data_IF_568588831365
#
_entry.id   IF_568588831365
#
_cell.length_a   1.000
_cell.length_b   1.000
_cell.length_c   1.000
_cell.angle_alpha   90.00
_cell.angle_beta   90.00
_cell.angle_gamma   90.00
#
_symmetry.space_group_name_H-M   'P 1'
#
loop_
_entity.id
_entity.type
_entity.pdbx_description
1 polymer ?
#
# COMPACT_ATOMS: atom_id res chain seq x y z
N UNK A 1 21.18 -6.47 -6.05
CA UNK A 1 20.95 -5.29 -5.68
C UNK A 1 19.83 -5.12 -4.69
N UNK A 2 20.05 -4.34 -3.64
CA UNK A 2 19.11 -4.46 -2.32
C UNK A 2 17.77 -2.90 -3.11
N UNK A 3 16.56 -3.86 -2.82
CA UNK A 3 15.91 -2.68 -2.81
C UNK A 3 15.75 -1.28 -2.69
N UNK A 4 15.72 -0.30 -2.78
CA UNK A 4 15.97 0.99 -1.98
C UNK A 4 14.33 1.65 -1.26
N UNK A 5 13.47 1.03 -1.87
CA UNK A 5 12.50 1.20 -0.84
C UNK A 5 11.25 -0.27 -0.86
N UNK A 6 10.60 -0.36 0.25
CA UNK A 6 9.41 -1.17 0.46
C UNK A 6 8.13 -0.89 0.71
N UNK A 7 7.32 -1.96 0.30
CA UNK A 7 5.69 -1.41 0.06
C UNK A 7 5.16 -1.18 1.92
N UNK A 8 4.11 0.01 1.70
CA UNK A 8 3.84 0.66 3.31
C UNK A 8 3.52 -0.82 4.10
N UNK A 9 3.04 -1.99 3.30
CA UNK A 9 2.43 -2.91 4.39
C UNK A 9 3.45 -3.47 5.12
N UNK A 10 4.68 -3.79 5.17
CA UNK A 10 5.86 -4.40 5.57
C UNK A 10 6.10 -3.24 6.24
N UNK A 11 5.34 -2.05 6.83
CA UNK A 11 5.94 -1.10 8.12
C UNK A 11 6.71 -1.69 9.15
N UNK A 12 7.40 -1.40 10.14
CA UNK A 12 8.19 -1.37 11.17
C UNK A 12 7.82 -1.07 12.57
N UNK A 13 6.93 -0.09 12.46
CA UNK A 13 6.75 0.81 13.24
C UNK A 13 5.42 1.01 12.87
N UNK A 14 4.36 1.71 14.06
CA UNK A 14 2.87 2.17 13.77
C UNK A 14 3.49 3.55 13.52
N UNK A 15 4.36 4.42 13.49
CA UNK A 15 4.11 5.95 13.43
C UNK A 15 5.03 5.88 12.46
N UNK A 16 5.91 4.80 11.83
CA UNK A 16 6.33 4.92 9.91
C UNK A 16 5.09 4.74 9.57
N UNK A 17 4.23 4.09 9.51
CA UNK A 17 2.95 3.55 8.78
C UNK A 17 2.04 5.06 8.73
N UNK A 18 2.07 5.59 9.31
CA UNK A 18 1.40 7.09 9.79
C UNK A 18 1.73 8.25 8.85
N UNK A 19 3.25 8.24 9.20
CA UNK A 19 3.94 8.92 8.53
C UNK A 19 4.43 8.77 7.04
N UNK A 20 4.32 7.52 6.55
CA UNK A 20 4.49 6.96 5.07
C UNK A 20 3.51 7.24 4.13
N UNK A 21 1.85 7.15 5.06
CA UNK A 21 0.55 7.94 4.16
C UNK A 21 0.70 9.48 4.33
N UNK A 22 0.76 10.15 5.29
CA UNK A 22 0.88 11.39 5.12
C UNK A 22 2.11 12.13 4.22
N UNK A 23 3.13 11.54 3.75
CA UNK A 23 4.19 12.06 2.77
C UNK A 23 3.63 11.41 1.69
N UNK A 24 2.59 10.73 1.55
CA UNK A 24 1.94 10.29 0.10
C UNK A 24 0.60 11.67 -0.41
N UNK A 25 0.46 11.96 1.10
CA UNK A 25 -0.84 12.99 0.92
C UNK A 25 -0.11 14.41 0.41
N UNK A 26 0.93 14.45 0.70
CA UNK A 26 2.16 15.65 0.68
C UNK A 26 2.82 15.46 -0.39
N UNK A 27 3.18 14.43 -1.19
CA UNK A 27 3.59 14.04 -2.40
C UNK A 27 2.40 14.29 -3.85
N UNK A 28 0.86 14.17 -3.24
CA UNK A 28 -0.11 13.87 -3.99
C UNK A 28 -0.43 15.81 -4.20
N UNK A 29 -0.27 16.21 -3.39
CA UNK A 29 -0.27 17.90 -2.78
C UNK A 29 0.49 18.34 -4.24
N UNK A 30 1.76 17.95 -3.75
CA UNK A 30 2.79 18.72 -4.84
C UNK A 30 2.52 18.75 -6.40
N UNK A 31 2.01 17.48 -6.53
CA UNK A 31 1.75 16.98 -8.00
C UNK A 31 0.50 17.86 -8.53
N UNK A 32 -0.24 18.03 -7.57
CA UNK A 32 -1.69 18.98 -7.93
C UNK A 32 -1.07 19.98 -7.97
N UNK A 33 -0.21 20.40 -7.27
CA UNK A 33 0.13 21.81 -7.51
C UNK A 33 1.45 22.22 -8.91
N UNK A 34 1.75 21.62 -9.57
CA UNK A 34 2.74 21.39 -10.64
C UNK A 34 1.39 20.61 -12.07
N UNK A 35 0.05 20.86 -11.37
CA UNK A 35 -1.36 20.09 -12.31
C UNK A 35 -1.15 18.64 -12.49
N UNK A 36 -1.20 18.24 -11.83
CA UNK A 36 -0.54 16.67 -12.23
C UNK A 36 -1.65 15.91 -10.82
N UNK A 37 -2.14 15.00 -11.64
CA UNK A 37 -2.64 13.36 -10.80
C UNK A 37 -2.54 12.08 -11.06
N UNK A 38 -1.88 11.50 -9.61
CA UNK A 38 -1.71 10.35 -9.96
C UNK A 38 -2.40 8.83 -10.74
N UNK A 39 -3.60 9.33 -10.24
CA UNK A 39 -4.71 8.61 -10.76
C UNK A 39 -5.02 6.89 -10.62
N UNK A 40 -3.96 6.71 -9.45
CA UNK A 40 -3.83 5.08 -9.51
C UNK A 40 -3.35 4.94 -8.21
N UNK A 41 -3.65 5.66 -7.35
CA UNK A 41 -3.19 5.25 -5.54
C UNK A 41 -3.55 3.97 -5.20
N UNK A 42 -2.65 3.23 -5.32
CA UNK A 42 -3.16 1.85 -4.95
C UNK A 42 -2.14 1.09 -3.75
N UNK A 43 -2.10 0.11 -3.40
CA UNK A 43 -1.34 -0.72 -2.00
C UNK A 43 -0.37 -0.67 -2.54
N UNK A 44 -0.48 -1.37 -3.97
CA UNK A 44 1.32 -1.84 -4.54
C UNK A 44 2.33 -0.52 -5.31
N UNK A 45 1.36 0.74 -5.10
CA UNK A 45 2.46 2.37 -5.74
C UNK A 45 2.54 2.94 -4.25
N UNK A 46 2.32 2.67 -2.83
CA UNK A 46 3.09 2.96 -1.49
C UNK A 46 4.17 2.51 -1.21
N UNK A 47 5.21 3.27 -0.96
CA UNK A 47 6.34 2.88 -0.41
C UNK A 47 6.93 3.66 0.64
N UNK A 48 7.72 3.08 1.38
CA UNK A 48 8.33 3.55 2.35
C UNK A 48 9.93 3.14 2.15
N UNK A 49 10.90 4.50 2.18
CA UNK A 49 12.17 4.62 1.69
C UNK A 49 12.79 5.32 3.25
N UNK A 50 13.97 4.50 3.25
CA UNK A 50 14.97 4.61 4.68
C UNK A 50 14.58 3.49 5.65
N UNK A 51 14.94 3.97 7.21
CA UNK A 51 15.08 3.20 8.15
C UNK A 51 14.02 3.48 8.98
N UNK A 52 13.38 2.67 10.00
CA UNK A 52 11.87 3.10 10.82
C UNK A 52 11.91 4.35 11.07
N UNK A 53 13.15 4.95 11.68
CA UNK A 53 12.99 6.16 12.79
C UNK A 53 13.18 7.49 11.68
N UNK A 54 13.46 6.95 10.95
CA UNK A 54 14.11 8.11 9.42
C UNK A 54 13.60 7.41 8.45
N UNK A 55 12.05 7.15 8.12
CA UNK A 55 11.28 7.00 6.36
C UNK A 55 10.96 8.12 6.13
N UNK A 56 10.98 8.09 5.04
CA UNK A 56 9.66 8.52 3.80
C UNK A 56 8.95 7.61 3.36
N UNK A 57 7.56 8.48 3.09
CA UNK A 57 6.75 8.21 1.95
C UNK A 57 6.88 7.95 0.89
N UNK A 58 6.53 7.06 -0.24
CA UNK A 58 7.18 7.41 -1.70
C UNK A 58 5.72 6.94 -2.25
N UNK A 59 5.32 7.51 -3.68
CA UNK A 59 4.55 7.01 -4.41
C UNK A 59 4.83 6.91 -5.62
N UNK A 60 5.08 5.73 -6.54
CA UNK A 60 5.59 5.52 -7.89
C UNK A 60 4.39 5.06 -8.30
N UNK A 61 4.88 4.77 -9.77
CA UNK A 61 3.76 4.32 -10.68
C UNK A 61 3.35 5.50 -11.52
N UNK A 62 4.03 6.51 -11.82
CA UNK A 62 3.33 7.32 -12.04
C UNK A 62 2.64 7.46 -13.88
N UNK A 63 2.85 6.04 -14.63
CA UNK A 63 2.79 6.32 -15.74
C UNK A 63 1.24 6.54 -16.06
N UNK A 64 -0.19 6.13 -15.18
CA UNK A 64 -0.83 6.50 -15.43
C UNK A 64 -1.49 8.05 -15.42
N UNK A 65 -0.26 9.13 -14.47
CA UNK A 65 -0.31 9.83 -14.11
C UNK A 65 -1.21 11.19 -15.58
N UNK A 66 -2.11 11.88 -14.83
CA UNK A 66 -2.83 12.81 -16.07
C UNK A 66 -2.34 14.36 -15.68
N UNK A 67 -2.49 15.06 -16.83
CA UNK A 67 -2.46 16.67 -16.79
C UNK A 67 -3.99 17.08 -16.24
N UNK A 68 -3.87 18.00 -15.34
CA UNK A 68 -5.61 18.17 -15.09
C UNK A 68 -5.50 19.46 -15.70
N UNK A 69 -6.91 19.39 -16.34
CA UNK A 69 -7.44 20.11 -17.82
C UNK A 69 -8.47 21.04 -16.97
N UNK A 70 -8.47 21.98 -17.71
CA UNK A 70 -9.70 22.82 -17.24
C UNK A 70 -11.25 22.59 -16.94
N UNK A 71 -11.44 21.73 -17.59
CA UNK A 71 -12.82 20.67 -17.25
C UNK A 71 -12.74 19.95 -16.22
N UNK A 72 -11.69 19.04 -15.59
CA UNK A 72 -11.08 18.15 -14.93
C UNK A 72 -11.77 16.79 -15.63
N UNK A 73 -11.79 16.27 -17.25
CA UNK A 73 -12.37 15.40 -17.89
C UNK A 73 -11.58 14.53 -18.51
N UNK A 74 -11.41 13.27 -18.37
CA UNK A 74 -10.37 12.40 -18.71
C UNK A 74 -10.80 11.35 -19.69
N UNK A 75 -10.27 10.35 -20.22
CA UNK A 75 -10.68 9.15 -21.06
C UNK A 75 -10.03 8.11 -20.00
N UNK A 76 -11.28 7.15 -19.79
CA UNK A 76 -11.13 5.93 -18.81
C UNK A 76 -9.71 4.91 -18.77
N UNK A 77 -9.41 5.31 -19.63
CA UNK A 77 -8.22 4.31 -20.05
C UNK A 77 -7.03 4.16 -19.04
N UNK A 78 -6.64 3.01 -18.32
CA UNK A 78 -5.55 3.25 -17.11
C UNK A 78 -5.57 3.85 -16.03
N UNK A 79 -6.92 3.87 -15.82
CA UNK A 79 -7.86 4.35 -14.49
C UNK A 79 -7.93 3.46 -13.15
N UNK A 80 -7.24 3.84 -12.48
CA UNK A 80 -7.54 3.03 -11.16
C UNK A 80 -7.35 1.63 -10.99
N UNK A 81 -6.81 0.98 -9.89
CA UNK A 81 -6.89 0.04 -9.26
C UNK A 81 -8.65 -0.40 -8.40
N UNK A 82 -9.70 -1.08 -8.80
CA UNK A 82 -10.76 -0.79 -8.68
C UNK A 82 -10.87 -0.67 -7.33
N UNK A 83 -10.47 -1.54 -6.43
CA UNK A 83 -10.36 -1.72 -4.37
C UNK A 83 -10.11 -0.18 -4.50
N UNK A 84 -9.92 0.72 -4.78
CA UNK A 84 -9.07 1.61 -4.69
C UNK A 84 -9.59 3.62 -5.37
N UNK A 85 -10.55 2.94 -6.21
CA UNK A 85 -11.30 4.13 -7.04
C UNK A 85 -12.27 4.60 -5.43
N UNK A 86 -12.47 5.71 -5.86
CA UNK A 86 -13.24 6.64 -4.84
C UNK A 86 -14.50 6.07 -5.27
N UNK A 87 -15.69 6.81 -4.76
CA UNK A 87 -17.41 6.59 -5.01
C UNK A 87 -18.04 7.19 -6.37
N UNK A 88 -17.02 8.61 -6.07
CA UNK A 88 -17.60 9.60 -7.51
C UNK A 88 -17.20 8.94 -8.88
N UNK A 89 -16.14 8.20 -8.78
CA UNK A 89 -15.44 7.63 -10.18
C UNK A 89 -16.47 6.43 -10.51
N UNK A 90 -16.78 5.06 -9.34
CA UNK A 90 -17.08 4.29 -9.47
C UNK A 90 -18.80 4.09 -10.18
N UNK A 91 -19.04 6.03 -9.51
CA UNK A 91 -20.63 6.40 -10.10
C UNK A 91 -20.61 6.26 -11.66
N UNK A 92 -19.64 6.93 -11.71
CA UNK A 92 -19.47 7.08 -13.40
C UNK A 92 -18.96 6.31 -14.19
N UNK A 93 -18.17 5.34 -13.79
CA UNK A 93 -18.05 4.16 -14.59
C UNK A 93 -18.94 3.39 -14.76
N UNK A 94 -19.80 3.02 -13.63
CA UNK A 94 -20.59 2.42 -13.10
C UNK A 94 -22.61 2.91 -14.40
N UNK A 95 -22.53 4.11 -14.58
CA UNK A 95 -23.62 5.09 -15.85
C UNK A 95 -22.95 4.64 -17.05
N UNK A 96 -21.65 4.90 -17.02
CA UNK A 96 -21.03 4.54 -18.69
C UNK A 96 -21.30 2.96 -18.99
N UNK A 97 -21.38 2.38 -18.44
CA UNK A 97 -21.04 0.65 -18.51
C UNK A 97 -22.81 0.38 -18.83
N UNK A 98 -23.62 0.98 -17.92
CA UNK A 98 -24.64 0.67 -18.26
C UNK A 98 -25.34 1.58 -19.60
N UNK A 99 -25.18 2.62 -19.73
CA UNK A 99 -25.26 3.36 -21.03
C UNK A 99 -24.71 2.14 -22.32
N UNK A 100 -23.41 2.00 -21.98
CA UNK A 100 -22.67 0.90 -23.13
C UNK A 100 -24.06 -0.30 -23.07
N UNK A 101 -24.21 -1.17 -22.43
CA UNK A 101 -25.12 -2.27 -22.47
C UNK A 101 -26.55 -1.89 -23.05
N UNK A 102 -27.27 -0.67 -22.51
CA UNK A 102 -28.49 -0.27 -23.48
C UNK A 102 -28.19 -0.07 -24.95
N UNK A 103 -27.16 0.76 -25.85
CA UNK A 103 -26.79 1.26 -26.79
C UNK A 103 -26.28 -0.09 -27.73
N UNK A 104 -25.71 -1.77 -26.64
CA UNK A 104 -25.67 -2.78 -27.25
C UNK A 104 -26.80 -3.56 -28.13
N UNK A 105 -27.62 -3.54 -27.05
CA UNK A 105 -29.06 -4.23 -27.08
C UNK A 105 -29.73 -3.26 -28.16
N UNK A 106 -29.76 -1.75 -28.78
CA UNK A 106 -30.41 -1.04 -29.77
C UNK A 106 -29.65 -1.33 -30.50
N UNK A 107 -28.19 -1.65 -31.16
CA UNK A 107 -26.98 -1.55 -32.00
C UNK A 107 -28.13 -2.94 -33.34
N UNK A 108 -29.05 -3.82 -32.95
CA UNK A 108 -29.46 -4.80 -34.04
C UNK A 108 -30.08 -3.94 -35.15
N UNK A 109 -30.46 -2.62 -35.30
CA UNK A 109 -30.95 -1.52 -36.27
C UNK A 109 -30.22 -0.43 -37.10
N UNK A 110 -29.57 0.14 -36.27
CA UNK A 110 -28.58 1.25 -37.42
C UNK A 110 -26.93 1.24 -37.33
N UNK A 111 -26.53 2.03 -38.35
CA UNK A 111 -25.68 2.39 -39.01
C UNK A 111 -24.24 2.88 -38.03
N UNK A 112 -23.26 2.64 -38.20
CA UNK A 112 -22.23 3.14 -37.25
C UNK A 112 -21.97 4.87 -37.21
N UNK A 113 -22.00 5.25 -36.63
CA UNK A 113 -22.09 6.61 -36.03
C UNK A 113 -20.12 6.35 -34.85
N UNK A 114 -19.50 6.79 -35.46
CA UNK A 114 -18.43 6.50 -33.99
C UNK A 114 -18.62 7.26 -32.65
N UNK A 115 -19.05 6.65 -31.37
CA UNK A 115 -18.55 7.14 -30.34
C UNK A 115 -17.74 8.31 -29.98
N UNK A 116 -17.70 9.62 -29.32
CA UNK A 116 -16.68 9.98 -28.41
C UNK A 116 -16.53 9.10 -27.39
N UNK A 117 -15.28 9.28 -26.89
CA UNK A 117 -14.44 8.05 -26.10
C UNK A 117 -15.18 8.70 -24.77
N UNK A 118 -15.64 7.69 -23.76
CA UNK A 118 -16.30 7.87 -22.75
C UNK A 118 -15.37 8.84 -21.94
N UNK A 119 -16.25 9.67 -21.04
CA UNK A 119 -14.79 10.67 -20.42
C UNK A 119 -15.51 10.73 -19.14
N UNK A 120 -14.69 10.83 -18.39
CA UNK A 120 -15.13 10.80 -16.68
C UNK A 120 -14.45 11.93 -16.20
N UNK A 121 -14.99 12.78 -15.01
CA UNK A 121 -14.69 13.77 -14.08
C UNK A 121 -14.30 13.42 -13.37
N UNK A 122 -12.76 13.41 -12.51
CA UNK A 122 -11.98 13.03 -11.94
C UNK A 122 -11.07 14.75 -11.29
N UNK A 123 -10.89 14.43 -9.64
CA UNK A 123 -10.56 15.41 -8.94
C UNK A 123 -9.10 14.86 -7.94
N UNK A 124 -8.37 15.63 -7.60
CA UNK A 124 -7.46 15.62 -6.13
C UNK A 124 -8.05 14.71 -5.15
N UNK A 125 -9.58 15.11 -4.56
CA UNK A 125 -10.20 14.37 -3.49
C UNK A 125 -10.36 12.63 -4.10
N UNK A 126 -10.20 12.56 -5.39
CA UNK A 126 -10.22 10.89 -5.77
C UNK A 126 -9.07 10.34 -5.05
N UNK A 127 -8.18 11.12 -5.39
CA UNK A 127 -6.46 10.71 -4.81
C UNK A 127 -6.36 10.55 -3.56
N UNK A 128 -7.24 11.61 -2.61
CA UNK A 128 -7.14 11.27 -1.54
C UNK A 128 -8.10 10.23 -0.81
N UNK A 129 -9.36 10.08 -1.74
CA UNK A 129 -9.85 9.11 -1.26
C UNK A 129 -9.18 7.52 -1.56
N UNK A 130 -8.32 7.37 -2.41
CA UNK A 130 -7.89 6.12 -2.51
C UNK A 130 -6.85 5.86 -1.83
N UNK A 131 -5.92 6.94 -1.03
CA UNK A 131 -5.47 6.99 0.04
C UNK A 131 -6.04 6.60 1.15
N UNK A 132 -6.99 7.00 1.37
CA UNK A 132 -7.47 6.27 2.92
C UNK A 132 -8.33 4.74 2.57
N UNK A 133 -8.56 4.42 1.44
CA UNK A 133 -8.75 2.88 1.14
C UNK A 133 -7.53 2.21 1.47
N UNK A 134 -6.18 2.84 0.98
CA UNK A 134 -4.86 2.08 1.01
C UNK A 134 -4.99 1.83 2.57
N UNK A 135 -4.79 3.07 3.09
CA UNK A 135 -4.71 3.17 4.88
C UNK A 135 -5.05 2.16 5.11
N UNK A 136 -7.28 2.04 4.81
CA UNK A 136 -7.82 0.80 5.52
C UNK A 136 -7.38 -0.88 5.28
N UNK A 137 -7.32 -0.35 3.90
CA UNK A 137 -6.75 -2.12 3.08
C UNK A 137 -5.52 -2.57 4.49
N UNK A 138 -4.98 -1.58 4.60
CA UNK A 138 -3.68 -2.13 5.60
C UNK A 138 -3.78 -2.74 6.94
N UNK A 139 -4.86 -1.58 7.54
CA UNK A 139 -5.12 -1.90 8.89
C UNK A 139 -6.21 -3.18 8.89
N UNK A 140 -7.10 -3.70 7.94
CA UNK A 140 -7.71 -4.89 8.14
C UNK A 140 -7.08 -6.35 7.60
N UNK A 141 -6.65 -6.04 6.72
CA UNK A 141 -5.86 -7.34 5.73
C UNK A 141 -4.34 -7.62 6.87
N UNK A 142 -3.82 -7.05 7.55
CA UNK A 142 -2.47 -7.01 7.76
C UNK A 142 -2.71 -7.16 9.78
N UNK A 143 -1.67 -7.71 10.24
CA UNK A 143 -1.91 -8.45 11.73
C UNK A 143 -0.18 -7.39 12.21
N UNK A 144 -0.43 -6.04 11.74
CA UNK A 144 0.76 -5.48 12.15
C UNK A 144 2.59 -5.55 11.35
N UNK A 145 3.36 -5.34 12.34
CA UNK A 145 4.49 -4.67 11.18
C UNK A 145 4.85 -6.15 10.35
N UNK A 146 6.06 -5.75 9.31
CA UNK A 146 6.62 -6.45 8.28
C UNK A 146 5.78 -7.29 7.92
N UNK A 147 4.30 -7.31 7.34
CA UNK A 147 3.46 -7.59 6.11
C UNK A 147 2.90 -8.69 6.17
N UNK A 148 2.79 -9.19 7.59
CA UNK A 148 2.01 -10.71 7.95
C UNK A 148 0.85 -9.91 7.99
N UNK A 149 0.26 -10.95 6.86
CA UNK A 149 -1.29 -10.97 6.86
C UNK A 149 -2.13 -11.83 7.61
N UNK A 150 -3.21 -11.37 8.61
CA UNK A 150 -4.52 -11.97 9.06
C UNK A 150 -4.77 -13.23 8.62
N UNK A 151 -4.13 -14.06 9.81
CA UNK A 151 -4.65 -15.51 9.05
C UNK A 151 -6.26 -16.12 8.84
N UNK A 152 -6.95 -15.45 9.72
CA UNK A 152 -8.18 -15.91 10.10
C UNK A 152 -9.58 -14.92 9.31
N UNK A 153 -9.89 -15.54 8.53
CA UNK A 153 -10.85 -14.81 7.68
C UNK A 153 -11.81 -13.94 8.51
N UNK A 154 -11.92 -12.59 8.35
CA UNK A 154 -12.59 -11.88 8.84
C UNK A 154 -13.96 -11.49 8.33
N UNK A 155 -15.39 -12.22 9.17
CA UNK A 155 -16.44 -12.25 9.08
C UNK A 155 -16.91 -11.06 8.07
N UNK A 156 -17.85 -11.09 7.05
CA UNK A 156 -18.67 -9.83 6.70
C UNK A 156 -17.33 -8.74 6.47
N UNK A 157 -16.24 -9.17 6.06
CA UNK A 157 -15.20 -8.12 5.66
C UNK A 157 -15.60 -6.67 4.58
N UNK A 158 -15.34 -5.79 4.98
CA UNK A 158 -15.39 -4.87 4.10
C UNK A 158 -14.07 -4.73 2.73
N UNK A 159 -13.24 -5.11 3.25
CA UNK A 159 -12.56 -5.52 1.82
C UNK A 159 -13.30 -6.46 0.90
N UNK A 160 -13.88 -7.80 1.57
CA UNK A 160 -14.93 -8.15 0.46
C UNK A 160 -15.75 -7.49 -0.67
N UNK A 161 -16.45 -6.36 0.20
CA UNK A 161 -16.97 -5.60 -0.28
C UNK A 161 -16.67 -4.57 -1.04
N UNK A 162 -15.40 -4.51 -0.91
CA UNK A 162 -14.28 -2.96 -2.15
C UNK A 162 -13.99 -3.51 -2.66
N UNK A 163 -13.41 -4.95 -2.48
CA UNK A 163 -12.53 -5.86 -3.82
C UNK A 163 -13.42 -6.21 -4.87
N UNK A 164 -14.80 -6.28 -4.73
CA UNK A 164 -15.44 -6.60 -5.97
C UNK A 164 -15.36 -6.03 -7.51
N UNK A 165 -15.43 -6.91 -8.53
CA UNK A 165 -15.33 -6.33 -9.50
C UNK A 165 -16.64 -5.72 -10.08
N UNK A 166 -17.50 -6.44 -9.69
CA UNK A 166 -19.04 -5.50 -10.18
C UNK A 166 -18.88 -4.17 -9.82
N UNK A 167 -18.98 -3.21 -10.31
CA UNK A 167 -18.70 -1.72 -10.20
C UNK A 167 -20.26 -1.19 -9.41
N UNK A 168 -21.49 -1.96 -9.89
CA UNK A 168 -22.63 -1.00 -9.35
C UNK A 168 -22.15 -2.11 -7.59
N UNK A 169 -22.50 -2.51 -7.60
CA UNK A 169 -21.86 -3.60 -5.97
C UNK A 169 -21.03 -2.59 -5.10
N UNK A 170 -19.80 -2.53 -6.33
CA UNK A 170 -18.59 -1.62 -4.87
C UNK A 170 -19.01 -0.34 -4.97
N UNK A 171 -19.84 0.37 -6.26
CA UNK A 171 -20.07 1.77 -5.67
C UNK A 171 -21.18 1.85 -4.56
N UNK A 172 -22.54 0.81 -4.83
CA UNK A 172 -23.44 0.87 -3.20
C UNK A 172 -22.70 0.66 -2.04
N UNK A 173 -21.62 -0.56 -1.81
CA UNK A 173 -20.81 -0.57 -0.52
C UNK A 173 -20.62 0.56 -0.39
N UNK A 174 -19.81 1.02 -0.98
CA UNK A 174 -18.75 2.25 -0.45
C UNK A 174 -19.25 3.62 -0.49
N UNK A 175 -20.50 3.78 -1.02
CA UNK A 175 -21.71 4.71 -0.96
C UNK A 175 -22.19 4.60 0.73
N UNK A 176 -22.35 3.61 0.91
CA UNK A 176 -23.42 2.82 2.48
C UNK A 176 -22.33 2.98 3.22
N UNK A 177 -21.13 2.62 3.38
CA UNK A 177 -20.17 2.74 4.11
C UNK A 177 -20.25 4.26 4.57
N UNK A 178 -19.77 5.15 3.80
CA UNK A 178 -20.12 6.75 4.20
C UNK A 178 -21.47 7.12 5.28
N UNK A 179 -22.51 6.57 4.12
CA UNK A 179 -23.82 7.43 4.63
C UNK A 179 -24.52 6.58 5.76
N UNK A 180 -24.10 5.51 6.34
CA UNK A 180 -24.56 4.66 7.59
C UNK A 180 -23.27 5.09 8.34
N UNK A 181 -23.62 5.15 9.80
CA UNK A 181 -23.13 5.82 11.34
C UNK A 181 -23.06 4.28 11.24
N UNK A 182 -23.53 2.83 11.08
CA UNK A 182 -23.25 1.65 12.03
C UNK A 182 -22.19 1.01 10.98
N UNK A 183 -21.34 1.99 10.11
CA UNK A 183 -20.39 1.46 9.35
C UNK A 183 -19.00 1.52 10.08
N UNK A 184 -19.11 2.88 10.65
CA UNK A 184 -17.98 3.08 11.63
C UNK A 184 -17.82 2.21 12.41
N UNK A 185 -19.16 1.92 13.72
CA UNK A 185 -18.67 0.55 14.22
C UNK A 185 -18.09 -0.61 13.50
N UNK A 186 -18.20 -0.88 12.48
CA UNK A 186 -17.69 -2.02 11.70
C UNK A 186 -16.67 -1.83 11.38
N UNK A 187 -15.70 -0.73 10.30
CA UNK A 187 -14.77 -0.51 10.31
C UNK A 187 -13.58 -0.92 11.56
N UNK A 188 -13.96 -0.23 12.92
CA UNK A 188 -13.15 -0.60 14.28
C UNK A 188 -13.11 -2.07 14.48
N UNK A 189 -14.34 -2.91 14.51
CA UNK A 189 -14.36 -4.68 14.58
C UNK A 189 -13.17 -4.96 13.63
N UNK A 190 -13.00 -4.35 12.73
CA UNK A 190 -12.54 -5.68 11.70
C UNK A 190 -10.66 -4.95 11.59
N UNK A 191 -10.35 -3.93 12.38
CA UNK A 191 -9.48 -3.45 12.03
C UNK A 191 -8.43 -4.27 13.11
N UNK A 192 -7.40 -4.97 12.84
CA UNK A 192 -6.49 -6.22 13.61
C UNK A 192 -6.33 -5.25 15.00
N UNK A 193 -6.05 -5.61 16.12
CA UNK A 193 -5.86 -4.95 17.71
C UNK A 193 -4.69 -3.80 17.30
N UNK A 194 -3.83 -4.41 16.65
CA UNK A 194 -2.50 -3.77 16.57
C UNK A 194 -2.64 -2.55 16.02
N UNK A 195 -3.31 -2.28 15.05
CA UNK A 195 -4.09 -0.61 14.79
C UNK A 195 -5.11 -0.15 16.03
N UNK A 196 -5.17 -0.46 16.91
CA UNK A 196 -6.53 0.06 18.00
C UNK A 196 -6.19 1.29 18.06
N UNK A 197 -4.76 2.28 18.16
CA UNK A 197 -4.42 3.43 18.56
C UNK A 197 -4.82 4.58 17.56
N UNK A 198 -5.38 3.80 16.16
CA UNK A 198 -5.54 4.49 14.46
C UNK A 198 -7.15 4.39 14.88
N UNK A 199 -7.80 4.14 16.05
CA UNK A 199 -9.28 4.26 15.71
C UNK A 199 -9.86 5.60 15.64
N UNK A 200 -9.19 6.79 16.25
CA UNK A 200 -9.35 8.03 16.29
C UNK A 200 -9.27 8.74 14.72
N UNK A 201 -8.12 8.04 14.52
CA UNK A 201 -7.23 9.00 12.89
C UNK A 201 -8.59 8.11 11.97
N UNK A 202 -8.87 6.76 11.74
CA UNK A 202 -10.07 6.35 10.57
C UNK A 202 -11.19 7.06 10.60
N UNK A 203 -12.03 7.59 12.33
CA UNK A 203 -13.10 7.84 12.56
C UNK A 203 -13.25 9.75 11.80
N UNK A 204 -12.21 10.37 12.40
CA UNK A 204 -11.83 11.87 11.64
C UNK A 204 -12.22 11.41 10.34
N UNK A 205 -10.77 10.44 10.03
CA UNK A 205 -10.64 10.79 8.36
C UNK A 205 -12.24 10.49 7.46
N UNK A 206 -12.98 9.73 8.14
CA UNK A 206 -14.25 9.09 7.52
C UNK A 206 -15.24 10.14 7.30
N UNK A 207 -15.15 10.78 8.41
CA UNK A 207 -15.75 12.17 8.51
C UNK A 207 -15.20 12.97 7.41
N UNK A 208 -13.96 13.25 7.04
CA UNK A 208 -13.36 14.42 6.50
C UNK A 208 -13.90 14.10 5.13
N UNK A 209 -13.93 12.59 4.79
CA UNK A 209 -14.39 12.36 3.03
C UNK A 209 -15.87 11.91 3.19
N UNK A 210 -16.55 11.97 4.10
CA UNK A 210 -18.43 11.78 3.97
C UNK A 210 -18.79 13.01 3.60
N UNK A 211 -18.21 13.70 4.19
CA UNK A 211 -18.67 15.46 3.73
C UNK A 211 -17.71 15.97 2.85
N UNK A 212 -17.03 15.28 1.77
CA UNK A 212 -16.76 15.17 0.55
C UNK A 212 -18.05 15.79 -0.46
N UNK A 213 -18.71 15.08 -0.01
CA UNK A 213 -19.57 15.27 -1.01
C UNK A 213 -20.96 16.69 -0.67
N UNK A 214 -20.55 17.09 0.43
CA UNK A 214 -21.05 18.49 0.99
C UNK A 214 -19.73 19.62 0.62
N UNK A 215 -18.56 19.52 0.98
CA UNK A 215 -17.69 20.29 1.18
C UNK A 215 -16.66 19.50 0.74
N UNK A 216 -15.79 20.14 -0.49
CA UNK A 216 -14.82 19.72 -0.76
C UNK A 216 -13.26 19.34 0.43
N UNK A 217 -13.38 18.03 0.25
CA UNK A 217 -11.92 17.94 1.01
C UNK A 217 -10.71 18.51 0.53
N UNK A 218 -10.03 19.01 1.00
CA UNK A 218 -8.66 19.45 0.94
C UNK A 218 -7.54 19.24 1.19
N UNK A 219 -5.76 18.98 0.82
CA UNK A 219 -4.89 18.60 1.35
C UNK A 219 -4.91 19.08 2.78
N UNK A 220 -5.02 20.02 3.14
CA UNK A 220 -4.41 21.03 3.96
C UNK A 220 -5.28 20.18 5.75
N UNK A 221 -6.75 19.34 5.20
CA UNK A 221 -7.73 18.74 6.07
C UNK A 221 -7.17 17.72 6.67
N UNK A 222 -6.56 16.95 5.33
CA UNK A 222 -6.14 15.32 5.41
C UNK A 222 -4.95 15.37 6.08
N UNK A 223 -3.86 15.74 5.91
CA UNK A 223 -2.04 16.02 5.75
C UNK A 223 -2.48 16.78 7.70
N UNK A 224 -3.17 17.71 8.12
CA UNK A 224 -3.23 17.91 9.90
C UNK A 224 -3.66 17.09 10.17
N UNK A 225 -5.05 15.93 9.69
CA UNK A 225 -5.08 15.64 10.36
C UNK A 225 -4.43 14.06 10.68
N UNK A 226 -3.76 13.88 9.81
CA UNK A 226 -2.14 12.81 9.84
C UNK A 226 -1.42 13.25 10.66
N UNK A 227 -0.94 14.62 10.58
CA UNK A 227 0.14 15.02 11.75
C UNK A 227 -0.47 14.88 13.18
N UNK A 228 -1.92 15.58 13.41
CA UNK A 228 -2.28 15.17 14.38
C UNK A 228 -2.26 14.24 15.22
N UNK A 229 -2.27 13.39 14.47
CA UNK A 229 -2.46 11.43 15.17
C UNK A 229 -1.14 11.01 15.06
N UNK A 230 -0.12 11.88 14.02
CA UNK A 230 1.14 11.28 13.95
C UNK A 230 1.84 11.67 15.36
N UNK A 231 1.56 12.92 16.10
CA UNK A 231 2.13 13.24 16.86
C UNK A 231 1.75 13.21 18.01
N UNK A 232 0.81 12.34 18.51
CA UNK A 232 0.25 11.79 19.60
C UNK A 232 0.72 9.86 19.59
N UNK A 233 1.11 9.28 18.35
CA UNK A 233 2.32 8.00 18.47
C UNK A 233 3.63 8.54 19.58
N UNK A 234 3.28 7.62 20.38
CA UNK A 234 4.57 6.77 20.83
C UNK A 234 5.86 6.72 20.01
N UNK A 235 6.53 6.56 20.43
CA UNK A 235 8.04 5.95 19.54
C UNK A 235 7.51 4.64 20.50
N UNK A 236 7.61 3.47 19.60
CA UNK A 236 7.73 2.52 19.97
C UNK A 236 8.67 1.55 20.63
N UNK A 237 8.99 2.20 21.28
CA UNK A 237 10.22 1.55 22.10
C UNK A 237 10.39 -0.19 22.91
N UNK A 238 8.77 -0.40 23.10
CA UNK A 238 8.54 -2.12 23.40
C UNK A 238 8.54 -3.39 22.59
N UNK A 239 7.89 -2.55 20.82
CA UNK A 239 8.75 -3.44 19.94
C UNK A 239 9.74 -3.68 19.25
N UNK A 240 10.66 -2.26 19.17
CA UNK A 240 11.58 -2.38 18.26
C UNK A 240 12.46 -3.04 19.75
N UNK A 241 12.69 -3.18 20.58
CA UNK A 241 13.17 -3.88 21.55
C UNK A 241 13.27 -5.62 21.36
N UNK A 242 11.90 -5.91 21.02
CA UNK A 242 11.28 -7.29 21.01
C UNK A 242 11.63 -7.87 19.44
N UNK A 243 11.39 -6.95 18.47
CA UNK A 243 12.45 -7.36 16.91
C UNK A 243 13.37 -7.02 17.25
N UNK A 244 14.04 -6.48 17.62
CA UNK A 244 15.78 -6.70 17.93
C UNK A 244 16.38 -8.02 18.26
N UNK A 245 15.73 -8.36 19.21
CA UNK A 245 15.59 -9.92 19.97
C UNK A 245 15.67 -11.13 19.11
N UNK A 246 14.31 -10.64 18.90
CA UNK A 246 13.74 -11.91 17.12
C UNK A 246 14.08 -12.05 16.11
N UNK A 247 15.28 -10.78 15.92
CA UNK A 247 16.22 -10.48 14.98
C UNK A 247 17.61 -11.14 15.17
N UNK A 248 17.90 -10.89 16.56
CA UNK A 248 19.57 -11.39 16.53
C UNK A 248 19.41 -13.07 17.49
N UNK A 249 18.32 -13.44 17.63
CA UNK A 249 18.01 -14.49 18.08
C UNK A 249 17.83 -15.48 16.77
N UNK A 250 17.18 -14.92 15.39
CA UNK A 250 17.65 -15.52 14.69
C UNK A 250 18.47 -15.79 13.55
N UNK A 251 19.25 -14.73 13.56
CA UNK A 251 20.81 -14.49 13.15
C UNK A 251 21.56 -15.18 13.71
N UNK A 252 21.68 -15.27 15.16
CA UNK A 252 22.33 -16.50 15.93
C UNK A 252 22.21 -17.67 15.32
N UNK A 253 20.82 -17.98 15.16
CA UNK A 253 20.41 -19.69 15.15
C UNK A 253 20.84 -19.83 13.57
N UNK A 254 20.61 -19.04 12.58
CA UNK A 254 21.54 -19.02 11.18
C UNK A 254 22.71 -19.33 11.23
N UNK A 255 23.64 -18.45 12.33
CA UNK A 255 24.83 -18.76 12.43
C UNK A 255 25.02 -19.87 13.11
N UNK A 256 24.35 -20.54 13.69
CA UNK A 256 24.98 -22.05 14.35
C UNK A 256 24.13 -23.09 13.34
N UNK A 257 23.45 -23.31 12.66
CA UNK A 257 23.23 -23.88 11.81
C UNK A 257 23.96 -23.69 10.35
N UNK A 258 24.55 -22.88 10.03
CA UNK A 258 25.49 -22.43 9.08
C UNK A 258 26.64 -23.22 9.62
N UNK A 259 27.28 -23.01 10.97
CA UNK A 259 28.77 -24.16 11.26
C UNK A 259 28.59 -25.28 11.71
N UNK A 260 27.27 -25.65 12.28
CA UNK A 260 27.20 -26.88 12.03
C UNK A 260 26.74 -27.81 10.87
N UNK A 261 26.35 -27.00 9.64
CA UNK A 261 26.46 -27.70 8.45
C UNK A 261 28.07 -27.71 7.78
N UNK A 262 29.07 -26.84 8.23
CA UNK A 262 29.94 -27.05 8.02
C UNK A 262 31.03 -27.79 8.65
N UNK A 263 30.96 -28.14 9.55
CA UNK A 263 31.19 -29.08 10.81
C UNK A 263 30.82 -30.47 10.18
N UNK A 264 29.33 -30.96 10.01
CA UNK A 264 29.81 -32.28 9.13
C UNK A 264 29.94 -32.36 7.97
N UNK A 265 30.99 -31.28 7.47
CA UNK A 265 31.38 -31.13 5.72
C UNK A 265 30.49 -31.15 4.57
N UNK A 266 29.44 -30.90 4.94
CA UNK A 266 28.71 -30.00 3.76
C UNK A 266 29.02 -28.75 3.15
N UNK A 267 29.11 -29.01 1.73
CA UNK A 267 29.94 -27.93 0.49
C UNK A 267 28.67 -26.78 1.06
N UNK A 268 29.01 -25.67 1.36
CA UNK A 268 28.58 -24.48 1.28
C UNK A 268 28.03 -23.79 -0.50
N UNK A 269 28.56 -24.51 -1.07
CA UNK A 269 28.38 -23.96 -2.80
C UNK A 269 27.20 -25.29 -2.79
N UNK A 270 25.71 -24.43 -3.43
CA UNK A 270 25.37 -25.40 -3.81
C UNK A 270 23.72 -25.19 -3.03
N UNK A 271 22.95 -24.07 -3.33
CA UNK A 271 21.27 -24.38 -3.27
C UNK A 271 20.62 -25.52 -2.78
N UNK A 272 20.49 -25.84 -1.44
CA UNK A 272 19.52 -26.72 -0.74
C UNK A 272 18.19 -26.54 -0.79
N UNK A 273 17.07 -27.23 -1.56
CA UNK A 273 15.73 -26.44 -1.23
C UNK A 273 15.26 -26.30 0.29
N UNK A 274 15.79 -27.49 0.85
CA UNK A 274 15.00 -27.14 2.27
C UNK A 274 15.54 -26.07 3.36
N UNK A 275 17.19 -25.75 2.46
CA UNK A 275 17.64 -24.22 3.30
C UNK A 275 16.90 -22.78 2.61
N UNK A 276 16.51 -23.01 0.90
CA UNK A 276 15.96 -21.73 0.92
C UNK A 276 14.47 -21.78 0.86
N UNK A 277 14.09 -23.44 1.10
CA UNK A 277 12.31 -23.18 1.36
C UNK A 277 12.18 -22.91 3.27
N UNK A 278 13.05 -22.78 4.03
CA UNK A 278 13.40 -22.26 5.34
C UNK A 278 13.52 -20.77 5.09
N UNK A 279 14.34 -20.36 4.19
CA UNK A 279 14.62 -18.94 4.39
C UNK A 279 13.62 -18.44 4.21
N UNK A 280 12.54 -18.26 3.21
CA UNK A 280 11.25 -17.98 2.76
C UNK A 280 10.04 -18.08 3.62
N UNK A 281 10.32 -19.01 4.69
CA UNK A 281 9.11 -19.18 5.57
C UNK A 281 9.72 -18.35 6.75
N UNK A 282 10.97 -17.87 6.97
CA UNK A 282 11.74 -17.35 8.26
C UNK A 282 11.52 -15.77 7.30
N UNK A 283 11.70 -15.37 6.33
CA UNK A 283 11.88 -13.48 5.89
C UNK A 283 13.03 -13.43 5.62
N UNK A 284 13.89 -14.07 6.08
CA UNK A 284 15.59 -13.78 5.80
C UNK A 284 16.41 -13.61 4.39
N UNK A 285 16.43 -13.03 3.81
CA UNK A 285 17.00 -12.43 2.46
C UNK A 285 18.19 -12.21 2.90
N UNK A 286 19.59 -13.03 2.78
CA UNK A 286 21.01 -12.49 2.72
C UNK A 286 21.83 -13.09 1.22
N UNK A 287 21.80 -11.82 0.60
CA UNK A 287 22.64 -11.92 -1.01
C UNK A 287 24.25 -12.49 -0.42
N UNK A 288 24.45 -13.79 -0.96
CA UNK A 288 25.70 -14.21 -1.40
C UNK A 288 26.67 -13.11 -2.43
N UNK A 289 27.72 -12.19 -1.80
CA UNK A 289 28.47 -12.27 -2.36
C UNK A 289 29.46 -11.11 -1.52
N UNK A 290 30.52 -11.98 -1.08
CA UNK A 290 31.87 -11.58 -0.79
C UNK A 290 33.22 -12.71 -1.09
N UNK A 291 33.45 -12.72 -1.94
CA UNK A 291 34.67 -13.67 -2.47
C UNK A 291 36.07 -12.33 -2.70
N UNK A 292 36.70 -11.49 -1.93
CA UNK A 292 37.78 -11.05 -2.16
C UNK A 292 38.75 -12.00 -2.24
N UNK A 293 39.56 -12.21 -3.64
CA UNK A 293 40.48 -12.93 -3.71
C UNK A 293 41.41 -11.83 -2.89
N UNK A 294 42.10 -12.12 -1.97
CA UNK A 294 43.67 -11.57 -2.07
C UNK A 294 45.01 -12.16 -2.79
N UNK A 295 45.36 -11.65 -3.59
CA UNK A 295 46.57 -12.50 -4.55
C UNK A 295 47.71 -12.27 -3.10
N UNK A 296 48.33 -13.07 -2.80
CA UNK A 296 49.67 -13.65 -2.12
C UNK A 296 50.48 -13.94 -3.34
N UNK A 297 51.62 -12.81 -3.65
CA UNK A 297 52.97 -12.96 -4.46
C UNK A 297 53.83 -13.60 -3.71
N UNK A 298 54.55 -14.85 -3.59
CA UNK A 298 55.38 -15.66 -3.52
C UNK A 298 56.60 -14.77 -4.18
N UNK A 299 57.57 -14.12 -3.37
CA UNK A 299 59.00 -13.57 -3.58
C UNK A 299 59.82 -15.13 -2.93
N UNK A 300 60.46 -15.41 -3.87
CA UNK A 300 61.72 -16.12 -3.89
C UNK A 300 62.85 -15.44 -2.76
N UNK A 301 63.35 -16.17 -1.69
CA UNK A 301 64.67 -15.96 -1.80
C UNK A 301 65.04 -17.22 -0.34
N UNK A 302 66.13 -17.98 -0.92
CA UNK A 302 66.56 -18.95 -0.01
C UNK A 302 67.88 -18.93 1.09
N UNK A 303 67.70 -19.17 1.92
CA UNK A 303 69.24 -19.48 2.54
C UNK A 303 69.21 -20.38 3.35
N UNK A 304 69.53 -22.08 3.23
CA UNK A 304 70.53 -22.97 3.91
C UNK A 304 70.70 -24.47 2.96
#
# INVERSE_FOLDING_TARGET
MKPCARPLHVFQMLKEFVRAIRDIAIIQRMAVEHGILHHDCSLYNVMIMGNPNDSNGLLIDWEFAIYITSNDEYSIGGMGTIPFISCALLAQMAELQTKARQQEAHKSSSKTLALPPSRISQSFGDDLESLFYVFAYVCIKYSGPNGREHQESVPDSLLDSWLTLDLDVCKLRKVYFFAVSTEEARLEKQFHPYFAKLDPLVKEWRVILRDNMETQVTFDNVIGLLEHHLATLQDDEEHSSTNKNLRKSAEELTHHMTKQAAEAGWSTSISSPKLAKWKKEAGVSGSDSDTSVTHVTVESEGSN
#
